data_IF_060510091114
#
_entry.id   IF_060510091114
#
_cell.length_a   1.000
_cell.length_b   1.000
_cell.length_c   1.000
_cell.angle_alpha   90.00
_cell.angle_beta   90.00
_cell.angle_gamma   90.00
#
_symmetry.space_group_name_H-M   'P 1'
#
loop_
_entity.id
_entity.type
_entity.pdbx_description
1 polymer ?
#
# COMPACT_ATOMS: atom_id res chain seq x y z
N UNK A 1 2.14 -3.79 5.51
CA UNK A 1 2.98 -4.36 6.20
C UNK A 1 3.74 -4.98 6.13
N UNK A 2 5.60 -4.72 6.47
CA UNK A 2 6.37 -6.06 6.14
C UNK A 2 6.12 -7.13 6.51
N UNK A 3 6.53 -8.01 5.58
CA UNK A 3 6.32 -9.87 5.64
C UNK A 3 6.87 -10.55 7.08
N UNK A 4 7.51 -9.98 7.65
CA UNK A 4 7.95 -10.98 9.16
C UNK A 4 7.24 -10.34 9.98
N UNK A 5 6.26 -9.52 10.06
CA UNK A 5 5.66 -8.91 11.24
C UNK A 5 4.15 -9.82 10.84
N UNK A 6 3.73 -9.96 9.73
CA UNK A 6 2.25 -10.30 9.38
C UNK A 6 2.42 -11.67 9.80
N UNK A 7 3.44 -12.37 9.52
CA UNK A 7 3.50 -14.07 10.04
C UNK A 7 3.76 -14.11 11.29
N UNK A 8 4.80 -13.30 11.87
CA UNK A 8 5.20 -13.53 13.48
C UNK A 8 3.63 -12.97 13.89
N UNK A 9 2.70 -12.14 13.39
CA UNK A 9 1.37 -12.27 13.91
C UNK A 9 0.55 -13.31 14.00
N UNK A 10 0.53 -14.11 12.66
CA UNK A 10 0.34 -14.98 12.29
C UNK A 10 -0.21 -16.28 13.29
N UNK A 11 1.03 -16.34 13.99
CA UNK A 11 1.57 -17.55 14.61
C UNK A 11 1.94 -17.14 16.03
N UNK A 12 1.08 -16.00 16.33
CA UNK A 12 0.84 -16.03 17.54
C UNK A 12 2.09 -15.31 18.48
N UNK A 13 3.21 -15.20 17.81
CA UNK A 13 4.47 -14.23 18.09
C UNK A 13 4.52 -13.08 18.36
N UNK A 14 3.50 -12.01 17.26
CA UNK A 14 3.61 -10.85 17.90
C UNK A 14 1.47 -10.62 17.72
N UNK A 15 1.36 -9.23 18.81
CA UNK A 15 -0.18 -8.94 19.08
C UNK A 15 -0.10 -7.86 17.89
N UNK A 16 -1.18 -7.94 17.16
CA UNK A 16 -1.15 -6.98 16.21
C UNK A 16 -2.23 -5.21 17.48
N UNK A 17 -1.53 -4.53 17.34
CA UNK A 17 -1.91 -3.68 18.30
C UNK A 17 -3.07 -2.38 17.20
N UNK A 18 -2.88 -1.96 16.03
CA UNK A 18 -3.53 -1.17 15.60
C UNK A 18 -3.14 -1.41 13.67
N UNK A 19 -3.87 -1.04 12.94
CA UNK A 19 -4.04 -0.91 11.65
C UNK A 19 -4.00 0.82 10.85
N UNK A 20 -2.63 0.50 10.43
CA UNK A 20 -2.21 1.86 9.66
C UNK A 20 -2.92 2.24 8.05
N UNK A 21 -3.73 1.08 7.65
CA UNK A 21 -4.09 0.96 6.43
C UNK A 21 -5.89 1.42 6.15
N UNK A 22 -6.01 1.43 5.17
CA UNK A 22 -7.45 1.82 5.42
C UNK A 22 -8.40 0.87 5.29
N UNK A 23 -8.23 -0.42 4.86
CA UNK A 23 -8.82 -1.59 5.23
C UNK A 23 -8.64 -2.49 6.38
N UNK A 24 -9.52 -3.64 6.19
CA UNK A 24 -9.17 -4.15 7.71
C UNK A 24 -8.20 -5.05 6.74
N UNK A 25 -7.42 -5.90 8.35
CA UNK A 25 -6.29 -6.57 7.55
C UNK A 25 -7.24 -8.32 7.95
N UNK A 26 -7.41 -8.99 6.85
CA UNK A 26 -7.78 -10.33 7.25
C UNK A 26 -7.15 -10.96 8.29
N UNK A 27 -7.90 -11.89 9.19
CA UNK A 27 -7.71 -12.56 10.06
C UNK A 27 -7.19 -11.77 11.30
N UNK A 28 -7.15 -10.92 11.57
CA UNK A 28 -6.93 -9.67 12.51
C UNK A 28 -7.60 -8.28 12.93
N UNK A 29 -8.39 -8.85 14.60
CA UNK A 29 -9.46 -7.90 15.04
C UNK A 29 -8.27 -6.56 15.27
N UNK A 30 -8.02 -5.80 14.85
CA UNK A 30 -7.20 -4.72 15.13
C UNK A 30 -7.70 -3.36 14.89
N UNK A 31 -8.16 -2.63 15.29
CA UNK A 31 -8.65 -1.20 15.46
C UNK A 31 -7.45 -0.63 14.21
N UNK A 32 -8.41 0.06 13.36
CA UNK A 32 -7.62 1.07 12.14
C UNK A 32 -7.52 2.36 12.82
N UNK A 33 -6.36 3.02 12.11
CA UNK A 33 -6.00 4.64 12.44
C UNK A 33 -6.93 4.81 12.01
N UNK A 34 -8.38 5.42 11.17
CA UNK A 34 -8.55 6.10 10.62
C UNK A 34 -10.10 5.76 11.53
N UNK A 35 -10.50 4.64 12.37
CA UNK A 35 -11.44 4.61 13.57
C UNK A 35 -10.83 5.41 14.85
N UNK A 36 -9.92 5.55 14.93
CA UNK A 36 -9.16 6.52 16.21
C UNK A 36 -9.07 7.86 16.08
N UNK A 37 -9.86 8.59 14.48
CA UNK A 37 -9.97 9.80 13.96
C UNK A 37 -8.30 10.58 13.47
N UNK A 38 -7.96 9.49 13.00
CA UNK A 38 -6.43 9.55 12.05
C UNK A 38 -7.06 9.80 11.00
N UNK A 39 -7.29 11.24 10.00
CA UNK A 39 -7.97 11.11 8.84
C UNK A 39 -6.75 10.31 7.53
N UNK A 40 -5.76 9.96 7.68
CA UNK A 40 -4.71 9.21 6.69
C UNK A 40 -4.49 8.54 6.42
N UNK A 41 -4.53 7.51 6.04
CA UNK A 41 -3.95 5.71 5.88
C UNK A 41 -2.34 6.07 5.89
N UNK A 42 -1.82 5.85 6.55
CA UNK A 42 -0.28 5.36 6.07
C UNK A 42 -0.32 3.61 5.04
N UNK A 43 0.08 3.78 4.54
CA UNK A 43 0.44 3.06 3.11
C UNK A 43 1.29 2.44 2.97
N UNK A 44 2.49 1.58 2.80
CA UNK A 44 3.62 0.89 2.01
C UNK A 44 3.21 0.85 0.91
N UNK A 45 3.29 1.61 -0.24
CA UNK A 45 2.97 1.51 -1.54
C UNK A 45 4.39 1.18 -2.18
N UNK A 46 4.23 -0.01 -2.73
CA UNK A 46 5.32 -0.24 -3.89
C UNK A 46 5.16 -0.39 -5.57
N UNK A 47 6.13 0.22 -6.14
CA UNK A 47 5.88 0.94 -7.61
C UNK A 47 6.74 0.99 -8.50
N UNK A 48 7.17 0.76 -9.97
CA UNK A 48 8.25 0.80 -10.86
C UNK A 48 8.34 2.24 -11.09
N UNK A 49 9.53 2.61 -10.82
CA UNK A 49 9.85 4.10 -11.65
C UNK A 49 10.66 4.35 -12.74
N UNK A 50 10.56 4.46 -13.69
CA UNK A 50 11.15 4.92 -14.96
C UNK A 50 11.56 6.23 -15.37
N UNK A 51 12.80 6.46 -15.84
CA UNK A 51 13.41 7.45 -15.81
C UNK A 51 12.71 9.06 -16.10
N UNK A 52 13.29 9.79 -16.05
CA UNK A 52 12.23 11.13 -16.72
C UNK A 52 12.68 10.87 -17.86
N UNK A 53 11.60 11.38 -19.15
CA UNK A 53 11.66 11.57 -20.34
C UNK A 53 11.41 10.20 -21.18
N UNK A 54 10.78 8.93 -20.30
CA UNK A 54 10.61 7.61 -21.01
C UNK A 54 9.09 7.48 -21.45
N UNK A 55 9.45 7.48 -22.88
CA UNK A 55 8.21 7.55 -23.94
C UNK A 55 6.49 7.14 -23.18
N UNK A 56 5.58 7.76 -24.01
CA UNK A 56 4.37 7.59 -23.01
C UNK A 56 3.92 5.81 -23.43
N UNK A 57 4.46 5.21 -24.68
CA UNK A 57 4.09 4.51 -25.02
C UNK A 57 4.64 3.28 -24.22
N UNK A 58 5.77 3.07 -23.95
CA UNK A 58 6.96 1.92 -23.07
C UNK A 58 6.29 2.13 -21.75
N UNK A 59 6.10 3.36 -21.27
CA UNK A 59 4.75 3.15 -20.05
C UNK A 59 3.96 2.69 -19.71
N UNK A 60 2.95 3.17 -21.01
CA UNK A 60 1.78 2.79 -20.97
C UNK A 60 1.75 1.24 -21.24
N UNK A 61 2.85 0.06 -22.09
CA UNK A 61 3.35 -0.96 -21.91
C UNK A 61 3.26 -1.60 -20.90
N UNK A 62 4.12 -1.20 -19.84
CA UNK A 62 4.89 -1.21 -18.62
C UNK A 62 3.59 -1.75 -17.70
N UNK A 63 2.90 -0.68 -17.47
CA UNK A 63 1.53 -0.91 -16.65
C UNK A 63 0.79 -1.47 -17.38
N UNK A 64 0.62 -2.22 -18.87
CA UNK A 64 -0.57 -3.17 -19.11
C UNK A 64 0.09 -4.55 -18.52
N UNK A 65 1.29 -4.55 -18.35
CA UNK A 65 2.43 -5.78 -18.19
C UNK A 65 1.89 -5.97 -16.86
N UNK A 66 1.95 -4.98 -15.65
CA UNK A 66 1.77 -4.90 -14.56
C UNK A 66 0.55 -5.40 -14.09
N UNK A 67 -0.15 -4.52 -14.95
CA UNK A 67 -1.75 -5.00 -14.47
C UNK A 67 -2.36 -6.27 -14.53
N UNK A 68 -1.47 -6.89 -15.91
CA UNK A 68 -1.55 -8.38 -16.05
C UNK A 68 -0.94 -9.33 -15.01
N UNK A 69 0.56 -9.02 -14.62
CA UNK A 69 0.76 -10.03 -13.66
C UNK A 69 0.17 -9.82 -12.26
N UNK A 70 -0.66 -9.02 -11.57
CA UNK A 70 -1.19 -8.72 -10.65
C UNK A 70 -2.76 -9.28 -10.70
N UNK A 71 -3.21 -9.46 -11.86
CA UNK A 71 -4.46 -10.45 -11.99
C UNK A 71 -4.14 -12.32 -11.79
N UNK A 72 -2.70 -12.05 -11.95
CA UNK A 72 -2.41 -13.42 -12.38
C UNK A 72 -2.38 -14.43 -10.73
N UNK A 73 -3.78 -15.57 -10.99
CA UNK A 73 -4.00 -16.18 -9.77
C UNK A 73 -2.44 -16.48 -8.76
N UNK A 74 -1.42 -16.91 -9.71
CA UNK A 74 -0.19 -17.48 -8.50
C UNK A 74 0.37 -16.49 -8.24
N UNK A 75 0.63 -15.31 -8.78
CA UNK A 75 1.17 -14.23 -8.28
C UNK A 75 0.18 -13.42 -7.18
N UNK A 76 -0.75 -13.68 -7.27
CA UNK A 76 -1.76 -13.00 -6.10
C UNK A 76 -1.40 -14.14 -4.40
N UNK A 77 -1.05 -15.15 -5.04
CA UNK A 77 -1.01 -16.61 -3.83
C UNK A 77 0.06 -16.05 -3.65
N UNK A 78 1.00 -15.98 -3.75
CA UNK A 78 2.47 -15.36 -3.35
C UNK A 78 2.75 -14.02 -2.55
N UNK A 79 1.81 -13.09 -3.27
CA UNK A 79 2.38 -11.85 -2.60
C UNK A 79 1.15 -12.09 -1.48
N UNK A 80 -0.09 -12.82 -1.16
CA UNK A 80 -0.91 -12.83 -0.32
C UNK A 80 -0.03 -13.38 0.98
N UNK A 81 1.08 -14.89 0.52
CA UNK A 81 1.76 -15.56 1.63
C UNK A 81 2.59 -14.91 1.82
N UNK A 82 3.21 -13.56 1.13
CA UNK A 82 3.81 -12.21 1.81
C UNK A 82 2.97 -11.67 2.86
N UNK A 83 2.00 -10.98 2.67
CA UNK A 83 1.29 -10.34 3.38
C UNK A 83 1.30 -9.33 3.06
N UNK A 84 1.51 -8.99 1.36
CA UNK A 84 0.92 -7.95 0.49
C UNK A 84 -0.37 -8.22 -0.27
N UNK A 85 -0.93 -7.03 -0.09
CA UNK A 85 -2.41 -6.71 -0.92
C UNK A 85 -1.68 -6.24 -2.44
N UNK A 86 -2.11 -7.59 -3.25
CA UNK A 86 -1.49 -6.67 -4.46
C UNK A 86 -2.91 -5.81 -4.94
N UNK A 87 -2.61 -4.45 -5.80
CA UNK A 87 -3.73 -3.86 -6.35
C UNK A 87 -2.55 -3.29 -6.89
N UNK A 88 -3.58 -3.18 -8.34
CA UNK A 88 -2.67 -2.05 -9.60
C UNK A 88 -3.24 -0.63 -9.47
N UNK A 89 -2.48 0.11 -9.25
CA UNK A 89 -2.77 1.40 -9.58
C UNK A 89 -1.88 1.74 -10.37
N UNK A 90 -2.66 2.78 -11.73
CA UNK A 90 -2.01 3.36 -12.74
C UNK A 90 -0.93 4.54 -11.60
N UNK A 91 0.29 4.88 -12.72
CA UNK A 91 1.56 6.45 -12.53
C UNK A 91 0.23 7.33 -12.28
N UNK A 92 -0.47 7.36 -12.59
CA UNK A 92 -1.39 8.87 -12.55
C UNK A 92 -1.68 8.83 -11.06
N UNK A 93 -2.82 7.78 -11.05
CA UNK A 93 -3.57 7.63 -9.51
C UNK A 93 -2.54 7.36 -8.41
N UNK A 94 -1.30 6.71 -9.00
CA UNK A 94 -0.45 6.41 -7.46
C UNK A 94 0.32 8.28 -7.11
N UNK A 95 0.64 8.76 -8.29
CA UNK A 95 1.11 10.56 -8.30
C UNK A 95 0.25 11.31 -7.13
N UNK A 96 -0.81 10.86 -7.62
CA UNK A 96 -2.14 12.03 -7.19
C UNK A 96 -2.30 11.34 -5.56
N UNK A 97 -2.12 10.10 -5.24
CA UNK A 97 -2.13 9.57 -4.06
C UNK A 97 -0.56 10.16 -3.35
N UNK A 98 0.03 10.43 -3.53
CA UNK A 98 1.61 10.44 -2.67
C UNK A 98 1.69 11.78 -3.04
N UNK A 99 0.72 12.84 -3.62
CA UNK A 99 0.73 14.16 -3.41
C UNK A 99 -0.53 14.63 -2.02
N UNK A 100 -1.32 13.46 -2.01
CA UNK A 100 -2.31 13.74 -1.05
C UNK A 100 -1.63 13.27 0.46
N UNK A 101 -1.05 12.43 0.31
CA UNK A 101 -0.25 11.71 1.55
C UNK A 101 0.69 12.95 2.16
N UNK A 102 1.62 13.10 1.18
CA UNK A 102 2.35 14.56 1.40
C UNK A 102 1.75 16.03 2.05
N UNK A 103 0.26 15.99 1.74
CA UNK A 103 -0.33 17.02 1.83
C UNK A 103 -0.81 16.87 2.93
N UNK A 104 -1.14 15.78 3.79
CA UNK A 104 -1.71 15.34 4.82
C UNK A 104 -0.36 15.36 6.24
N UNK A 105 0.71 15.07 5.42
CA UNK A 105 1.91 14.98 6.65
C UNK A 105 2.01 16.45 7.08
N UNK A 106 2.02 17.40 5.83
CA UNK A 106 2.15 18.71 6.41
C UNK A 106 1.53 19.12 7.36
N UNK A 107 -0.09 18.86 7.14
CA UNK A 107 -0.68 19.59 7.94
C UNK A 107 -0.74 18.96 9.12
N UNK A 108 -0.87 17.64 9.53
CA UNK A 108 -0.44 17.26 10.58
C UNK A 108 0.83 17.63 11.35
N UNK A 109 1.79 18.18 10.93
CA UNK A 109 2.96 18.72 11.18
C UNK A 109 3.10 20.10 11.77
N UNK A 110 2.09 21.27 10.76
CA UNK A 110 1.54 22.10 11.43
C UNK A 110 0.78 22.36 12.57
N UNK A 111 0.27 21.10 13.29
CA UNK A 111 -0.75 21.18 14.30
C UNK A 111 -0.20 20.97 15.30
N UNK A 112 1.37 20.59 15.38
CA UNK A 112 2.27 20.22 16.48
C UNK A 112 2.56 21.63 17.03
N UNK A 113 2.45 22.67 16.65
CA UNK A 113 3.76 23.40 16.67
C UNK A 113 2.39 24.93 17.67
#
# INVERSE_FOLDING_TARGET
MGTPVYQAALEGKARMLIVTSGNQIPHFDAPRLLDKGYPYPILSEFGLLMPKGTPQEIISKMEAALETVLKDPETLKKMHTLGAQARFISGKDLKARCLEVRKGIREMKADQK
#
